data_IF_682254629986
#
_entry.id   IF_682254629986
#
_cell.length_a   1.000
_cell.length_b   1.000
_cell.length_c   1.000
_cell.angle_alpha   90.00
_cell.angle_beta   90.00
_cell.angle_gamma   90.00
#
_symmetry.space_group_name_H-M   'P 1'
#
loop_
_entity.id
_entity.type
_entity.pdbx_description
1 polymer ?
#
# COMPACT_ATOMS: atom_id res chain seq x y z
N UNK A 1 -0.02 7.87 22.07
CA UNK A 1 -1.20 6.94 21.67
C UNK A 1 -1.60 6.69 20.16
N UNK A 2 -1.57 8.07 18.91
CA UNK A 2 -1.56 8.14 18.05
C UNK A 2 -0.18 6.97 16.88
N UNK A 3 0.52 6.71 17.55
CA UNK A 3 1.95 6.11 17.08
C UNK A 3 1.92 4.80 17.17
N UNK A 4 0.87 4.30 17.88
CA UNK A 4 0.86 3.09 18.88
C UNK A 4 -0.41 2.20 17.83
N UNK A 5 -1.22 2.90 17.73
CA UNK A 5 -2.18 2.10 16.79
C UNK A 5 -1.94 2.02 15.44
N UNK A 6 -0.56 3.00 14.97
CA UNK A 6 -0.43 2.97 13.78
C UNK A 6 1.09 2.02 13.59
N UNK A 7 1.54 1.89 14.31
CA UNK A 7 2.46 0.76 14.05
C UNK A 7 1.73 -1.21 14.64
N UNK A 8 0.85 -0.67 15.37
CA UNK A 8 -0.09 -1.89 15.64
C UNK A 8 -0.82 -2.44 14.46
N UNK A 9 -1.28 -1.33 13.43
CA UNK A 9 -1.76 -1.66 12.42
C UNK A 9 -1.08 -1.61 11.27
N UNK A 10 0.12 -1.28 11.16
CA UNK A 10 1.33 -1.76 10.37
C UNK A 10 1.67 -3.38 10.56
N UNK A 11 1.82 -3.69 11.58
CA UNK A 11 2.30 -4.85 12.04
C UNK A 11 1.22 -5.87 11.83
N UNK A 12 -0.10 -5.87 12.07
CA UNK A 12 -1.26 -6.71 11.61
C UNK A 12 -1.17 -6.89 10.20
N UNK A 13 -0.52 -6.21 8.98
CA UNK A 13 -0.70 -6.92 7.81
C UNK A 13 0.36 -7.92 7.80
N UNK A 14 -0.54 -9.30 7.45
CA UNK A 14 0.11 -10.28 7.06
C UNK A 14 1.14 -10.67 6.57
N UNK A 15 0.76 -10.38 5.20
CA UNK A 15 2.22 -10.36 4.15
C UNK A 15 3.10 -9.58 4.23
N UNK A 16 4.44 -10.12 4.54
CA UNK A 16 6.05 -9.02 4.84
C UNK A 16 6.47 -8.37 4.22
N UNK A 17 6.37 -8.29 2.92
CA UNK A 17 6.36 -7.38 1.57
C UNK A 17 5.59 -6.11 1.60
N UNK A 18 4.27 -6.67 1.78
CA UNK A 18 3.17 -5.18 2.19
C UNK A 18 3.57 -4.48 3.35
N UNK A 19 3.34 -5.00 4.26
CA UNK A 19 3.58 -4.76 5.89
C UNK A 19 5.01 -3.43 5.29
N UNK A 20 6.45 -4.03 4.73
CA UNK A 20 7.16 -2.96 4.55
C UNK A 20 7.17 -1.81 3.91
N UNK A 21 6.60 -2.21 2.77
CA UNK A 21 6.41 -1.05 2.05
C UNK A 21 5.45 -0.03 2.56
N UNK A 22 4.15 -0.72 3.03
CA UNK A 22 3.06 0.04 4.06
C UNK A 22 4.41 1.14 5.31
N UNK A 23 5.19 0.02 5.76
CA UNK A 23 5.74 1.19 6.88
C UNK A 23 6.92 2.21 6.61
N UNK A 24 7.17 1.93 5.41
CA UNK A 24 7.96 3.08 4.67
C UNK A 24 7.62 4.23 4.62
N UNK A 25 6.16 3.62 3.68
CA UNK A 25 5.29 5.14 3.53
C UNK A 25 4.52 5.99 4.79
N UNK A 26 4.09 4.92 5.89
CA UNK A 26 4.02 5.91 7.06
C UNK A 26 4.62 6.34 7.89
N UNK A 27 6.27 6.21 7.95
CA UNK A 27 7.26 6.61 8.53
C UNK A 27 7.66 7.93 7.57
N UNK A 28 7.44 7.95 6.24
CA UNK A 28 7.16 9.34 5.19
C UNK A 28 6.48 9.79 5.60
N UNK A 29 5.56 9.76 6.59
CA UNK A 29 4.52 10.61 6.78
C UNK A 29 2.36 10.31 6.47
N UNK A 30 2.70 9.17 5.16
CA UNK A 30 1.27 8.65 5.10
C UNK A 30 0.84 8.25 5.81
N UNK A 31 -0.99 8.45 6.08
CA UNK A 31 -1.69 8.07 6.63
C UNK A 31 -2.73 6.69 6.78
N UNK A 32 -2.98 5.73 7.11
CA UNK A 32 -4.23 4.73 6.62
C UNK A 32 -5.70 5.60 7.04
N UNK A 33 -6.57 5.67 5.53
CA UNK A 33 -7.92 5.84 5.37
C UNK A 33 -8.57 4.32 5.20
N UNK A 34 -9.54 4.52 5.37
CA UNK A 34 -10.56 3.71 5.48
C UNK A 34 -11.21 3.85 3.97
N UNK A 35 -11.37 2.36 3.79
CA UNK A 35 -12.15 2.18 2.10
C UNK A 35 -13.32 2.25 2.50
N UNK A 36 -13.67 3.40 1.09
CA UNK A 36 -15.19 4.03 1.62
C UNK A 36 -16.37 2.86 1.34
N UNK A 37 -15.98 1.70 0.50
CA UNK A 37 -17.25 0.51 0.12
C UNK A 37 -16.63 -0.48 0.65
N UNK A 38 -15.68 -0.53 1.71
CA UNK A 38 -15.30 -1.75 1.79
C UNK A 38 -14.41 -1.59 3.32
N UNK A 39 -15.14 -2.68 4.36
CA UNK A 39 -14.54 -2.01 5.79
C UNK A 39 -13.27 -2.75 5.82
N UNK A 40 -12.83 -3.92 5.18
CA UNK A 40 -11.64 -4.99 5.19
C UNK A 40 -10.38 -4.46 4.50
N UNK A 41 -10.93 -3.41 3.62
CA UNK A 41 -9.69 -2.61 2.76
C UNK A 41 -9.66 -1.31 3.57
N UNK A 42 -7.88 -1.21 3.56
CA UNK A 42 -7.48 -0.07 3.99
C UNK A 42 -7.06 0.98 2.47
N UNK A 43 -6.99 2.22 2.34
CA UNK A 43 -6.04 2.87 1.45
C UNK A 43 -4.81 3.36 2.26
N UNK A 44 -3.91 3.66 1.63
CA UNK A 44 -2.88 4.62 2.12
C UNK A 44 -3.19 6.18 1.58
N UNK A 45 -3.34 6.71 2.58
CA UNK A 45 -3.25 8.17 1.90
C UNK A 45 -1.73 9.20 2.27
N UNK A 46 -1.18 9.88 1.13
CA UNK A 46 -0.05 10.95 1.25
C UNK A 46 -0.63 12.12 1.07
N UNK A 47 -0.66 12.97 2.74
CA UNK A 47 -1.10 14.13 3.03
C UNK A 47 -0.36 15.36 1.99
N UNK A 48 0.77 15.04 1.89
CA UNK A 48 1.85 15.97 0.80
C UNK A 48 1.07 16.07 -0.54
N UNK A 49 0.67 14.96 -0.83
CA UNK A 49 0.15 15.01 -2.09
C UNK A 49 -1.46 14.82 -2.01
N UNK A 50 -1.84 15.03 -0.90
CA UNK A 50 -3.73 15.07 -1.37
C UNK A 50 -4.25 14.04 -2.00
N UNK A 51 -3.86 12.70 -1.71
CA UNK A 51 -4.18 12.04 -2.55
C UNK A 51 -4.14 10.11 -1.94
N UNK A 52 -4.66 9.00 -2.46
CA UNK A 52 -4.71 7.96 -2.23
C UNK A 52 -2.97 7.62 -3.02
N UNK A 53 -1.82 6.83 -2.31
CA UNK A 53 -1.12 6.16 -3.08
C UNK A 53 -0.71 5.09 -3.51
N UNK A 54 -1.63 4.20 -2.38
CA UNK A 54 -1.65 3.07 -2.44
C UNK A 54 -3.33 2.74 -1.78
N UNK A 55 -4.31 1.61 -3.07
CA UNK A 55 -5.38 1.27 -2.91
C UNK A 55 -5.60 -0.34 -2.15
N UNK A 56 -7.03 -0.45 -1.78
CA UNK A 56 -7.19 -1.65 -1.95
C UNK A 56 -6.31 -2.64 -0.86
N UNK A 57 -5.32 -2.04 0.12
CA UNK A 57 -4.94 -3.13 1.35
C UNK A 57 -5.51 -4.03 1.89
N UNK A 58 -5.39 -5.47 1.60
CA UNK A 58 -5.98 -6.43 2.45
C UNK A 58 -4.52 -6.50 3.61
N UNK A 59 -5.37 -6.27 4.33
CA UNK A 59 -4.22 -6.57 5.71
C UNK A 59 -4.43 -8.16 6.22
N UNK A 60 -5.24 -9.28 5.86
CA UNK A 60 -5.43 -10.29 6.22
C UNK A 60 -4.60 -11.15 5.23
N UNK A 61 -4.67 -10.72 4.36
CA UNK A 61 -4.08 -11.51 2.71
C UNK A 61 -2.56 -11.93 3.38
N UNK A 62 -2.45 -13.56 3.02
CA UNK A 62 -1.08 -14.25 3.26
C UNK A 62 -0.63 -14.01 1.51
N UNK A 63 -1.24 -13.79 0.72
CA UNK A 63 -0.48 -13.78 -0.85
C UNK A 63 -0.24 -12.37 -0.73
N UNK A 64 -0.38 -11.21 -0.05
CA UNK A 64 -0.04 -10.04 -0.34
C UNK A 64 -1.22 -9.58 -1.27
N UNK A 65 -1.63 -7.91 -1.18
CA UNK A 65 -2.77 -7.54 -2.22
C UNK A 65 -2.67 -5.80 -2.09
N UNK A 66 -3.15 -5.06 -2.92
CA UNK A 66 -2.91 -3.41 -2.90
C UNK A 66 -3.19 -3.46 -4.44
N UNK A 67 -3.79 -2.14 -4.26
CA UNK A 67 -3.70 -1.69 -6.04
C UNK A 67 -2.74 -0.31 -6.08
N UNK A 68 -2.00 -0.45 -7.26
CA UNK A 68 -1.57 0.96 -7.05
C UNK A 68 -1.86 2.30 -8.53
N UNK A 69 -1.53 3.14 -8.55
CA UNK A 69 -2.60 4.30 -9.14
C UNK A 69 -1.60 3.78 -10.74
N UNK A 70 -2.30 3.92 -11.92
CA UNK A 70 -1.64 3.82 -13.42
C UNK A 70 -1.90 5.38 -14.41
N UNK A 71 -1.41 5.56 -15.21
CA UNK A 71 -1.13 6.90 -15.70
C UNK A 71 -2.34 7.84 -15.62
N UNK A 72 -3.40 7.23 -16.05
CA UNK A 72 -4.75 7.54 -16.68
C UNK A 72 -5.73 7.83 -14.70
N UNK A 73 -5.16 7.84 -13.70
CA UNK A 73 -5.99 7.75 -12.14
C UNK A 73 -6.13 6.78 -12.02
N UNK A 74 -6.57 5.55 -12.48
CA UNK A 74 -7.20 4.96 -12.03
C UNK A 74 -6.15 3.98 -10.91
N UNK A 75 -6.77 3.28 -10.28
CA UNK A 75 -6.28 1.96 -9.25
C UNK A 75 -6.18 1.13 -10.24
N UNK A 76 -4.98 0.05 -9.97
CA UNK A 76 -4.94 -1.84 -10.96
C UNK A 76 -4.15 -2.10 -9.52
N UNK A 77 -4.34 -3.61 -9.48
CA UNK A 77 -3.58 -4.50 -8.90
C UNK A 77 -2.21 -4.67 -9.55
N UNK A 78 -1.66 -4.92 -8.02
CA UNK A 78 0.08 -4.82 -8.63
C UNK A 78 0.70 -5.45 -9.60
N UNK A 79 -0.52 -7.01 -9.48
CA UNK A 79 -0.15 -8.10 -10.67
C UNK A 79 -0.82 -7.44 -12.11
N UNK A 80 -1.41 -6.39 -12.48
CA UNK A 80 -1.77 -6.30 -13.52
C UNK A 80 -1.32 -6.24 -14.83
N UNK A 81 -1.33 -6.55 -16.01
CA UNK A 81 -0.42 -6.45 -17.03
C UNK A 81 0.19 -5.25 -17.12
N UNK A 82 -0.11 -3.69 -16.61
CA UNK A 82 0.16 -2.78 -16.99
C UNK A 82 1.41 -2.55 -15.96
N UNK A 83 1.32 -2.70 -14.63
CA UNK A 83 2.03 -2.51 -13.65
C UNK A 83 2.92 -4.41 -13.54
N UNK A 84 3.05 -4.95 -13.88
CA UNK A 84 3.64 -6.11 -14.28
C UNK A 84 4.36 -6.74 -13.15
N UNK A 85 4.14 -6.23 -11.78
CA UNK A 85 4.85 -6.75 -10.58
C UNK A 85 4.54 -7.84 -10.29
N UNK A 86 5.81 -8.71 -9.82
CA UNK A 86 5.43 -9.82 -9.35
C UNK A 86 6.05 -9.73 -7.80
N UNK A 87 5.39 -10.40 -6.73
CA UNK A 87 5.87 -10.15 -5.05
C UNK A 87 6.65 -10.53 -5.04
N UNK A 88 7.15 -11.96 -5.91
CA UNK A 88 7.69 -13.04 -5.39
C UNK A 88 8.82 -12.73 -5.68
N UNK A 89 9.34 -11.55 -6.37
CA UNK A 89 10.74 -10.68 -6.49
C UNK A 89 11.77 -10.25 -5.97
N UNK A 90 12.45 -10.19 -5.88
CA UNK A 90 13.68 -9.43 -4.81
C UNK A 90 13.37 -7.82 -4.55
N UNK A 91 13.27 -7.60 -6.11
CA UNK A 91 13.40 -6.34 -6.27
C UNK A 91 11.80 -5.38 -6.08
N UNK A 92 10.92 -6.17 -5.51
CA UNK A 92 9.38 -6.11 -5.71
C UNK A 92 8.81 -4.49 -4.86
N UNK A 93 9.94 -4.61 -3.62
CA UNK A 93 9.41 -3.82 -2.86
C UNK A 93 10.16 -2.18 -3.17
N UNK A 94 11.69 -2.59 -3.49
CA UNK A 94 11.93 -1.15 -4.60
C UNK A 94 11.64 -0.64 -5.59
N UNK A 95 11.00 -1.66 -6.54
CA UNK A 95 10.33 -1.38 -7.61
C UNK A 95 8.65 -0.55 -7.42
N UNK A 96 7.87 -1.28 -6.16
CA UNK A 96 6.50 -0.49 -5.73
C UNK A 96 7.30 0.77 -5.32
N UNK A 97 8.35 1.40 -4.25
CA UNK A 97 8.66 1.95 -3.88
C UNK A 97 9.40 3.36 -4.67
N UNK A 98 9.52 2.81 -5.68
CA UNK A 98 10.18 3.95 -7.08
C UNK A 98 8.89 4.41 -7.59
N UNK A 99 7.85 3.32 -7.70
CA UNK A 99 6.83 4.21 -8.81
C UNK A 99 6.09 4.87 -7.42
N UNK A 100 6.46 4.38 -6.56
CA UNK A 100 5.37 5.93 -5.37
C UNK A 100 6.19 7.09 -5.16
N UNK A 101 7.04 7.38 -5.86
CA UNK A 101 8.17 8.99 -5.69
C UNK A 101 7.90 9.42 -6.64
N UNK A 102 7.17 8.65 -7.96
CA UNK A 102 6.98 9.35 -8.93
C UNK A 102 5.31 10.50 -8.58
#
# INVERSE_FOLDING_TARGET
MANEEVIKKVESIAHPKVRNIVRVCVEQGCRFKQHPSNPNLVNLFDPARRKNIIGDINLTSSRGYFTLEVENGRFKSFRNEVIGLDIDQAEFEDSVLKRLKR
#
